data_IF_172373217295
#
_entry.id   IF_172373217295
#
_cell.length_a   1.000
_cell.length_b   1.000
_cell.length_c   1.000
_cell.angle_alpha   90.00
_cell.angle_beta   90.00
_cell.angle_gamma   90.00
#
_symmetry.space_group_name_H-M   'P 1'
#
loop_
_entity.id
_entity.type
_entity.pdbx_description
1 polymer ?
#
# COMPACT_ATOMS: atom_id res chain seq x y z
N UNK A 1 -30.67 -29.75 -11.31
CA UNK A 1 -29.90 -28.55 -11.52
C UNK A 1 -29.37 -28.40 -13.08
N UNK A 2 -29.43 -27.46 -13.31
CA UNK A 2 -28.97 -26.74 -14.80
C UNK A 2 -27.63 -26.30 -14.71
N UNK A 3 -26.90 -27.60 -14.58
CA UNK A 3 -25.03 -26.93 -15.33
C UNK A 3 -24.66 -26.23 -16.35
N UNK A 4 -24.12 -25.00 -15.89
CA UNK A 4 -24.14 -24.25 -17.53
C UNK A 4 -22.53 -24.53 -17.60
N UNK A 5 -22.49 -24.15 -18.62
CA UNK A 5 -20.79 -24.64 -19.29
C UNK A 5 -20.12 -23.44 -19.15
N UNK A 6 -18.90 -23.22 -18.61
CA UNK A 6 -18.29 -21.61 -18.27
C UNK A 6 -16.81 -21.82 -18.66
N UNK A 7 -16.41 -20.58 -19.00
CA UNK A 7 -15.12 -20.82 -19.27
C UNK A 7 -14.42 -20.10 -17.82
N UNK A 8 -13.43 -20.88 -17.16
CA UNK A 8 -12.87 -20.14 -15.90
C UNK A 8 -11.64 -19.30 -16.16
N UNK A 9 -11.61 -18.39 -15.62
CA UNK A 9 -10.86 -17.14 -15.29
C UNK A 9 -9.53 -17.70 -15.09
N UNK A 10 -9.41 -18.31 -14.29
CA UNK A 10 -7.46 -18.64 -14.18
C UNK A 10 -7.56 -19.98 -15.08
N UNK A 11 -7.66 -20.41 -15.66
CA UNK A 11 -7.39 -21.26 -16.40
C UNK A 11 -7.43 -21.18 -18.36
N UNK A 12 -8.77 -20.78 -18.73
CA UNK A 12 -9.20 -20.40 -19.14
C UNK A 12 -10.27 -21.67 -20.17
N UNK A 13 -10.02 -22.88 -19.56
CA UNK A 13 -10.41 -24.19 -19.69
C UNK A 13 -11.86 -24.32 -19.37
N UNK A 14 -13.09 -24.92 -20.49
CA UNK A 14 -14.21 -25.01 -20.22
C UNK A 14 -14.56 -25.64 -18.84
N UNK A 15 -15.52 -25.20 -18.05
CA UNK A 15 -16.03 -26.26 -16.91
C UNK A 15 -17.40 -26.04 -16.47
N UNK A 16 -17.89 -27.41 -16.07
CA UNK A 16 -19.48 -26.91 -15.55
C UNK A 16 -19.07 -26.49 -14.27
N UNK A 17 -20.06 -25.31 -13.84
CA UNK A 17 -20.14 -24.23 -13.01
C UNK A 17 -21.80 -24.22 -12.31
N UNK A 18 -22.30 -24.65 -11.28
CA UNK A 18 -23.24 -24.13 -10.70
C UNK A 18 -23.53 -22.73 -10.32
N UNK A 19 -24.30 -22.41 -9.82
CA UNK A 19 -24.33 -20.98 -9.00
C UNK A 19 -24.02 -20.04 -8.04
N UNK A 20 -23.07 -21.81 -7.51
CA UNK A 20 -21.91 -21.14 -6.38
C UNK A 20 -20.62 -20.97 -6.78
N UNK A 21 -20.13 -21.37 -8.49
CA UNK A 21 -18.82 -20.91 -8.49
C UNK A 21 -18.09 -19.74 -8.72
N UNK A 22 -18.65 -19.08 -8.37
CA UNK A 22 -18.47 -17.35 -8.75
C UNK A 22 -17.07 -17.02 -7.32
N UNK A 23 -15.53 -16.36 -7.71
CA UNK A 23 -15.15 -15.92 -7.14
C UNK A 23 -14.72 -14.40 -7.37
N UNK A 24 -14.83 -13.17 -6.56
CA UNK A 24 -14.68 -12.15 -6.72
C UNK A 24 -15.24 -11.54 -8.21
N UNK A 25 -16.07 -12.06 -8.43
CA UNK A 25 -17.15 -11.55 -9.35
C UNK A 25 -16.95 -12.66 -11.16
N UNK A 26 -15.94 -13.75 -10.89
CA UNK A 26 -15.12 -13.96 -12.12
C UNK A 26 -15.80 -15.59 -11.78
N UNK A 27 -16.32 -16.60 -12.91
CA UNK A 27 -16.29 -17.86 -12.88
C UNK A 27 -14.86 -18.72 -12.90
N UNK A 28 -15.30 -19.79 -11.73
CA UNK A 28 -13.80 -20.63 -11.47
C UNK A 28 -14.12 -21.93 -11.72
N UNK A 29 -13.34 -22.54 -12.19
CA UNK A 29 -13.27 -24.42 -11.87
C UNK A 29 -13.57 -24.59 -10.67
N UNK A 30 -13.37 -24.60 -9.36
CA UNK A 30 -13.02 -24.76 -8.25
C UNK A 30 -11.79 -25.27 -7.72
N UNK A 31 -10.95 -24.68 -8.53
CA UNK A 31 -9.18 -25.45 -8.19
C UNK A 31 -8.89 -24.25 -7.37
N UNK A 32 -8.13 -24.80 -6.53
CA UNK A 32 -7.60 -23.12 -5.43
C UNK A 32 -6.13 -22.41 -6.58
N UNK A 33 -5.33 -23.52 -7.15
CA UNK A 33 -4.30 -22.83 -8.01
C UNK A 33 -5.02 -22.02 -9.19
N UNK A 34 -6.28 -22.37 -9.73
CA UNK A 34 -7.12 -20.77 -10.14
C UNK A 34 -7.79 -19.59 -9.56
N UNK A 35 -8.25 -20.30 -7.90
CA UNK A 35 -8.34 -18.90 -7.39
C UNK A 35 -6.98 -17.81 -7.17
N UNK A 36 -5.82 -18.39 -7.08
CA UNK A 36 -4.62 -17.67 -7.02
C UNK A 36 -4.06 -17.20 -8.12
N UNK A 37 -4.46 -17.56 -9.35
CA UNK A 37 -4.58 -16.69 -10.86
C UNK A 37 -5.29 -15.69 -10.86
N UNK A 38 -6.59 -15.70 -10.35
CA UNK A 38 -7.53 -14.92 -10.21
C UNK A 38 -7.00 -13.70 -9.16
N UNK A 39 -6.80 -14.31 -8.25
CA UNK A 39 -6.20 -13.34 -7.29
C UNK A 39 -5.02 -12.65 -7.70
N UNK A 40 -4.11 -12.93 -8.38
CA UNK A 40 -2.98 -12.08 -8.86
C UNK A 40 -3.50 -11.29 -10.10
N UNK A 41 -4.44 -11.96 -11.34
CA UNK A 41 -5.16 -10.63 -12.30
C UNK A 41 -5.58 -9.37 -11.77
N UNK A 42 -6.50 -9.62 -10.72
CA UNK A 42 -6.87 -8.84 -9.81
C UNK A 42 -6.29 -7.57 -9.33
N UNK A 43 -4.69 -8.10 -8.43
CA UNK A 43 -3.96 -7.29 -7.62
C UNK A 43 -3.43 -6.55 -8.92
N UNK A 44 -2.89 -7.47 -10.14
CA UNK A 44 -2.36 -6.69 -10.78
C UNK A 44 -3.39 -5.39 -11.76
N UNK A 45 -4.51 -5.51 -11.66
CA UNK A 45 -5.42 -5.29 -12.36
C UNK A 45 -5.77 -3.59 -11.62
N UNK A 46 -5.83 -3.61 -10.14
CA UNK A 46 -6.36 -2.54 -9.18
C UNK A 46 -4.73 -1.70 -9.32
N UNK A 47 -3.25 -2.44 -9.29
CA UNK A 47 -2.32 -1.46 -9.73
C UNK A 47 -2.04 -0.83 -11.34
N UNK A 48 -2.53 -1.63 -11.36
CA UNK A 48 -2.89 -0.81 -13.36
C UNK A 48 -3.85 0.77 -13.47
N UNK A 49 -5.16 0.13 -12.83
CA UNK A 49 -5.69 1.29 -12.66
C UNK A 49 -5.55 2.65 -11.94
N UNK A 50 -4.94 2.32 -10.76
CA UNK A 50 -3.74 3.24 -9.78
C UNK A 50 -3.09 4.17 -10.35
N UNK A 51 -2.20 3.30 -11.38
CA UNK A 51 -1.15 3.82 -12.21
C UNK A 51 -1.66 4.47 -13.28
N UNK A 52 -2.76 4.26 -13.65
CA UNK A 52 -3.46 4.98 -14.89
C UNK A 52 -4.08 6.39 -14.40
N UNK A 53 -4.96 5.79 -12.84
CA UNK A 53 -5.35 7.67 -12.54
C UNK A 53 -4.43 8.44 -12.05
N UNK A 54 -2.97 7.99 -11.79
CA UNK A 54 -1.53 8.85 -11.17
C UNK A 54 -1.42 9.58 -12.45
N UNK A 55 -1.43 8.97 -13.76
CA UNK A 55 -0.86 9.95 -15.01
C UNK A 55 -2.07 10.77 -15.58
N UNK A 56 -3.21 10.76 -15.02
CA UNK A 56 -4.18 11.50 -15.28
C UNK A 56 -4.28 13.19 -14.14
N UNK A 57 -3.42 13.31 -13.54
CA UNK A 57 -2.99 14.03 -12.46
C UNK A 57 -4.42 14.08 -11.36
N UNK A 58 -5.29 13.45 -11.48
CA UNK A 58 -6.41 13.28 -10.35
C UNK A 58 -5.89 12.67 -9.10
N UNK A 59 -4.44 12.37 -9.00
CA UNK A 59 -4.09 11.91 -7.48
C UNK A 59 -3.39 12.57 -6.37
N UNK A 60 -4.76 12.55 -5.27
CA UNK A 60 -4.59 13.67 -4.44
C UNK A 60 -3.05 13.05 -3.80
N UNK A 61 -2.11 14.41 -3.51
CA UNK A 61 -1.00 14.06 -3.05
C UNK A 61 -1.04 12.52 -2.27
N UNK A 62 -0.23 11.82 -2.91
CA UNK A 62 0.55 10.31 -2.30
C UNK A 62 1.65 10.33 -3.00
N UNK A 63 2.39 9.81 -2.13
CA UNK A 63 3.94 9.48 -2.10
C UNK A 63 3.91 8.23 -3.05
N UNK A 64 5.01 8.35 -3.91
CA UNK A 64 5.34 7.26 -4.87
C UNK A 64 5.02 5.82 -4.31
N UNK A 65 4.37 4.62 -5.34
CA UNK A 65 4.85 3.54 -4.76
C UNK A 65 6.48 3.07 -4.44
N UNK A 66 7.24 3.79 -5.66
CA UNK A 66 8.64 3.35 -5.23
C UNK A 66 9.58 3.99 -4.00
N UNK A 67 8.58 4.99 -3.91
CA UNK A 67 9.45 6.36 -2.89
C UNK A 67 8.91 5.46 -1.36
N UNK A 68 7.69 5.09 -1.31
CA UNK A 68 7.18 4.44 -0.05
C UNK A 68 7.89 3.13 0.27
N UNK A 69 8.39 2.35 -0.41
CA UNK A 69 8.88 1.14 0.28
C UNK A 69 10.21 1.57 0.37
N UNK A 70 11.07 2.44 -0.27
CA UNK A 70 12.16 2.81 -0.02
C UNK A 70 11.98 3.63 1.62
N UNK A 71 11.38 4.14 1.85
CA UNK A 71 11.04 4.86 3.13
C UNK A 71 10.51 3.71 4.37
N UNK A 72 9.68 2.50 3.85
CA UNK A 72 9.69 1.75 4.52
C UNK A 72 10.90 1.05 4.73
N UNK A 73 11.71 0.82 3.58
CA UNK A 73 13.00 0.31 3.87
C UNK A 73 14.34 0.88 5.28
N UNK A 74 14.19 1.75 4.50
CA UNK A 74 14.97 2.90 5.42
C UNK A 74 14.73 3.19 7.16
N UNK A 75 13.27 2.68 7.29
CA UNK A 75 13.04 2.74 8.72
C UNK A 75 12.82 1.20 9.12
N UNK A 76 13.26 0.55 8.76
CA UNK A 76 13.50 -0.98 8.97
C UNK A 76 12.05 -2.00 9.32
N UNK A 77 11.40 -1.68 8.23
CA UNK A 77 10.01 -1.89 8.74
C UNK A 77 9.04 -1.61 10.11
N UNK A 78 9.28 -0.44 10.87
CA UNK A 78 9.03 -0.51 11.68
C UNK A 78 8.57 1.44 12.14
N UNK A 79 7.44 1.72 13.00
CA UNK A 79 6.99 2.92 13.36
C UNK A 79 7.95 3.98 14.02
N UNK A 80 8.47 4.78 13.37
CA UNK A 80 9.16 5.54 14.22
C UNK A 80 8.77 6.75 15.15
N UNK A 81 7.60 6.36 15.75
CA UNK A 81 7.30 7.10 16.85
C UNK A 81 7.37 6.19 18.26
N UNK A 82 6.57 4.76 17.88
CA UNK A 82 6.34 3.85 19.06
C UNK A 82 7.20 2.06 18.82
N UNK A 83 7.96 2.32 17.85
CA UNK A 83 8.54 1.14 17.37
C UNK A 83 8.37 0.00 17.57
N UNK A 84 6.96 -0.29 16.80
CA UNK A 84 6.13 -1.24 16.55
C UNK A 84 6.48 -1.94 14.87
N UNK A 85 6.58 -3.05 14.79
CA UNK A 85 6.70 -3.67 13.15
C UNK A 85 5.70 -3.89 12.48
N UNK A 86 5.52 -3.71 10.96
CA UNK A 86 4.78 -3.87 10.19
C UNK A 86 4.10 -5.82 9.88
N UNK A 87 4.47 -6.35 10.78
CA UNK A 87 4.37 -7.73 11.04
C UNK A 87 2.96 -8.01 12.16
N UNK A 88 2.70 -6.84 12.44
CA UNK A 88 1.58 -6.61 13.60
C UNK A 88 0.46 -5.40 13.30
N UNK A 89 1.32 -4.74 12.16
CA UNK A 89 0.84 -3.39 12.54
C UNK A 89 0.28 -2.91 11.22
N UNK A 90 -0.28 -1.59 10.48
CA UNK A 90 -0.40 -1.22 9.02
C UNK A 90 0.30 0.08 9.31
N UNK A 91 1.69 -0.16 8.65
CA UNK A 91 2.11 1.24 8.63
C UNK A 91 2.21 1.85 6.80
N UNK A 92 2.52 2.85 7.29
CA UNK A 92 2.06 4.31 6.79
C UNK A 92 2.86 4.98 6.29
N UNK A 93 2.95 5.68 5.16
CA UNK A 93 4.51 7.03 5.05
C UNK A 93 3.57 7.72 5.42
N UNK A 94 4.38 8.82 6.18
CA UNK A 94 3.62 9.63 6.57
C UNK A 94 4.18 11.59 6.19
N UNK A 95 4.14 12.28 5.59
CA UNK A 95 4.72 13.54 5.49
C UNK A 95 5.21 14.34 6.74
N UNK A 96 6.14 14.33 7.06
CA UNK A 96 6.47 15.40 8.44
C UNK A 96 5.56 16.84 8.33
N UNK A 97 6.06 17.40 7.07
CA UNK A 97 5.62 18.37 7.46
C UNK A 97 4.24 18.22 6.35
N UNK A 98 2.94 18.36 6.27
CA UNK A 98 1.54 18.13 5.30
C UNK A 98 2.46 18.78 3.90
N UNK A 99 1.63 17.87 3.02
CA UNK A 99 1.74 18.53 1.70
C UNK A 99 0.88 20.24 1.86
N UNK A 100 -0.54 20.51 2.33
CA UNK A 100 -0.98 21.41 2.44
C UNK A 100 -0.24 22.59 3.21
N UNK A 101 0.64 22.35 3.56
CA UNK A 101 1.48 23.39 4.36
C UNK A 101 2.97 23.52 4.22
N UNK A 102 2.91 23.28 2.37
CA UNK A 102 4.03 23.47 1.81
C UNK A 102 5.18 22.24 2.22
N UNK A 103 4.98 20.87 2.59
CA UNK A 103 5.45 19.85 2.58
C UNK A 103 5.81 19.58 1.48
N UNK A 104 7.16 18.38 1.12
CA UNK A 104 7.57 18.07 -0.39
C UNK A 104 7.32 16.74 -0.50
N UNK A 105 7.65 15.84 -1.69
CA UNK A 105 7.84 14.05 -1.57
C UNK A 105 9.06 14.45 -1.52
N UNK A 106 9.66 15.01 -0.30
CA UNK A 106 11.47 14.26 -0.65
C UNK A 106 11.54 13.47 0.67
N UNK A 107 12.51 12.53 0.60
CA UNK A 107 12.95 11.36 1.90
C UNK A 107 12.62 12.41 2.98
N UNK A 108 13.25 13.20 3.04
CA UNK A 108 13.52 13.75 4.89
C UNK A 108 12.71 14.19 4.91
N UNK A 109 11.51 14.43 4.64
CA UNK A 109 10.38 15.16 4.46
C UNK A 109 9.15 13.85 4.80
N UNK A 110 9.71 12.83 5.26
CA UNK A 110 8.76 11.60 4.75
C UNK A 110 8.85 10.47 6.23
N UNK A 111 8.08 9.99 6.84
CA UNK A 111 8.62 8.94 8.02
C UNK A 111 7.33 7.85 7.91
N UNK A 112 7.81 6.42 8.53
CA UNK A 112 6.85 5.78 8.74
C UNK A 112 6.46 5.70 10.04
N UNK A 113 5.17 5.41 10.23
CA UNK A 113 3.96 5.29 11.03
C UNK A 113 2.68 4.18 10.87
N UNK A 114 2.95 3.50 12.40
CA UNK A 114 1.52 2.51 12.54
C UNK A 114 0.32 3.07 12.17
N UNK A 115 -0.55 2.88 11.91
CA UNK A 115 -1.95 3.57 11.99
C UNK A 115 -2.31 4.74 13.21
N UNK A 116 -1.81 3.95 14.27
CA UNK A 116 -2.74 4.37 15.70
C UNK A 116 -1.92 5.83 15.96
N UNK A 117 -0.08 5.63 15.74
CA UNK A 117 0.50 6.72 15.84
C UNK A 117 0.42 7.90 14.66
N UNK A 118 0.00 7.70 13.31
CA UNK A 118 -0.80 8.20 12.50
C UNK A 118 -1.51 8.83 12.62
N UNK A 119 -3.08 8.54 13.53
CA UNK A 119 -4.17 9.31 14.31
C UNK A 119 -3.60 10.37 14.85
N UNK A 120 -3.09 9.87 15.90
CA UNK A 120 -2.42 10.61 16.88
C UNK A 120 -1.50 12.12 16.31
N UNK A 121 -0.56 11.85 15.69
CA UNK A 121 -0.36 13.12 15.05
C UNK A 121 -1.14 13.70 14.10
N UNK A 122 -2.51 13.49 13.56
CA UNK A 122 -3.46 14.53 13.10
C UNK A 122 -4.22 14.85 13.90
N UNK A 123 -4.43 14.25 14.51
CA UNK A 123 -5.35 14.56 16.02
C UNK A 123 -4.59 15.70 16.84
N UNK A 124 -3.25 15.30 16.97
CA UNK A 124 -2.96 16.39 18.25
C UNK A 124 -2.05 17.90 17.44
N UNK A 125 -2.15 17.94 16.17
CA UNK A 125 -0.95 18.56 15.56
C UNK A 125 0.79 18.24 14.88
N UNK A 126 0.62 18.23 13.52
CA UNK A 126 2.01 18.05 13.30
C UNK A 126 3.33 18.41 13.77
N UNK A 127 3.11 19.71 13.76
CA UNK A 127 3.95 20.47 14.46
C UNK A 127 4.77 20.16 16.02
N UNK A 128 3.88 19.27 16.64
CA UNK A 128 4.19 18.78 17.89
C UNK A 128 5.67 18.21 17.48
N UNK A 129 5.78 16.83 16.59
CA UNK A 129 6.84 16.30 15.54
C UNK A 129 7.59 16.41 14.61
N UNK A 130 7.30 17.38 14.45
CA UNK A 130 8.54 18.00 13.62
C UNK A 130 10.21 17.70 13.49
N UNK A 131 10.12 18.03 15.02
CA UNK A 131 11.64 18.78 15.83
C UNK A 131 12.49 16.35 15.79
N UNK A 132 10.98 16.19 16.28
CA UNK A 132 11.64 14.68 16.73
C UNK A 132 11.69 13.77 15.38
N UNK A 133 10.89 13.66 14.29
CA UNK A 133 10.77 13.12 13.19
C UNK A 133 12.15 13.76 12.28
N UNK A 134 12.11 15.06 12.40
CA UNK A 134 13.65 15.96 11.67
C UNK A 134 14.97 15.22 11.80
N UNK A 135 14.97 15.15 13.56
CA UNK A 135 15.67 15.14 14.02
C UNK A 135 16.45 13.13 13.49
N UNK A 136 15.46 12.71 13.49
CA UNK A 136 15.78 11.23 12.95
C UNK A 136 15.93 11.09 11.64
N UNK A 137 15.01 11.81 10.93
CA UNK A 137 15.65 11.49 9.53
C UNK A 137 16.89 12.29 9.05
N UNK A 138 17.52 13.21 9.37
CA UNK A 138 18.83 13.85 9.20
C UNK A 138 20.06 12.49 10.26
N UNK A 139 19.61 11.68 11.18
CA UNK A 139 20.61 11.03 11.14
C UNK A 139 20.77 9.47 10.47
N UNK A 140 19.35 9.30 10.05
CA UNK A 140 19.67 7.87 8.81
C UNK A 140 20.31 9.05 7.63
N UNK A 141 20.51 9.99 7.03
CA UNK A 141 20.97 10.48 5.65
C UNK A 141 22.90 10.19 5.88
N UNK A 142 22.99 11.00 7.36
CA UNK A 142 24.78 10.79 7.66
C UNK A 142 25.17 9.32 7.72
N UNK A 143 24.62 8.20 7.63
CA UNK A 143 24.67 6.45 7.94
C UNK A 143 24.65 6.31 6.28
N UNK A 144 24.10 6.64 5.64
CA UNK A 144 24.37 6.30 3.98
C UNK A 144 25.28 6.53 3.38
N UNK A 145 26.02 7.45 3.59
CA UNK A 145 26.76 7.77 2.55
C UNK A 145 28.17 7.37 3.66
N UNK A 146 28.89 6.44 4.37
CA UNK A 146 30.21 6.06 5.01
C UNK A 146 30.23 4.76 4.22
#
# INVERSE_FOLDING_TARGET
MTTRKVICAGCSNLSYADKTTFYRNKRWCGKQSCKDKIDIKVKHSNYMKAKKKMKKGTFRHGVEPGVREYIKERDSFMCRNCYKSEENFNLQVHHIVPVSNGGEDKHENLIVLCYECHTIVHQQGWEKYVDKFNNYTKQTHTKNYQ
#
